data_IF_358637854344
#
_entry.id   IF_358637854344
#
_cell.length_a   1.000
_cell.length_b   1.000
_cell.length_c   1.000
_cell.angle_alpha   90.00
_cell.angle_beta   90.00
_cell.angle_gamma   90.00
#
_symmetry.space_group_name_H-M   'P 1'
#
loop_
_entity.id
_entity.type
_entity.pdbx_description
1 polymer ?
#
# COMPACT_ATOMS: atom_id res chain seq x y z
N UNK A 1 -15.91 2.64 0.59
CA UNK A 1 -15.22 1.47 0.77
C UNK A 1 -13.92 1.74 0.26
N UNK A 2 -13.20 0.91 1.08
CA UNK A 2 -11.55 1.38 1.38
C UNK A 2 -11.15 0.97 -0.43
N UNK A 3 -10.13 2.21 -0.77
CA UNK A 3 -9.62 1.91 -2.30
C UNK A 3 -8.63 0.19 -2.46
N UNK A 4 -9.04 -0.24 -3.21
CA UNK A 4 -8.55 -2.14 -4.13
C UNK A 4 -7.47 -2.27 -3.44
N UNK A 5 -6.17 -0.95 -3.77
CA UNK A 5 -4.50 -0.95 -2.79
C UNK A 5 -4.85 -1.03 -1.54
N UNK A 6 -5.19 -0.41 -0.89
CA UNK A 6 -5.21 -0.49 0.78
C UNK A 6 -6.10 -2.20 1.10
N UNK A 7 -7.07 -2.33 0.75
CA UNK A 7 -7.02 -4.03 0.78
C UNK A 7 -6.02 -4.70 0.58
N UNK A 8 -5.07 -4.99 -0.55
CA UNK A 8 -4.02 -5.59 -0.98
C UNK A 8 -3.20 -5.27 0.34
N UNK A 9 -2.72 -3.70 0.68
CA UNK A 9 -1.95 -3.95 1.83
C UNK A 9 -2.05 -4.52 3.09
N UNK A 10 -3.21 -4.42 3.43
CA UNK A 10 -3.77 -4.68 4.74
C UNK A 10 -3.88 -6.01 4.93
N UNK A 11 -4.26 -6.52 3.61
CA UNK A 11 -4.13 -8.01 3.23
C UNK A 11 -2.21 -8.64 3.37
N UNK A 12 -1.42 -7.66 2.94
CA UNK A 12 -0.09 -8.10 3.15
C UNK A 12 0.62 -8.08 4.49
N UNK A 13 0.02 -7.26 5.36
CA UNK A 13 0.25 -6.65 6.88
C UNK A 13 -0.47 -8.03 7.53
N UNK A 14 -1.66 -8.24 7.40
CA UNK A 14 -2.51 -8.96 7.96
C UNK A 14 -1.54 -10.70 7.89
N UNK A 15 -0.90 -10.80 6.79
CA UNK A 15 -0.09 -11.91 6.90
C UNK A 15 1.18 -12.05 6.75
N UNK A 16 1.74 -10.81 7.56
CA UNK A 16 2.97 -10.43 7.72
C UNK A 16 4.14 -10.69 6.70
N UNK A 17 3.56 -10.48 5.39
CA UNK A 17 4.11 -10.76 4.38
C UNK A 17 5.42 -9.74 4.11
N UNK A 18 5.27 -8.37 4.93
CA UNK A 18 5.49 -7.09 4.51
C UNK A 18 6.03 -6.44 6.18
N UNK A 19 7.04 -7.14 6.65
CA UNK A 19 7.48 -6.88 7.62
C UNK A 19 7.91 -5.11 8.29
N UNK A 20 8.18 -4.86 7.39
CA UNK A 20 8.32 -2.83 6.85
C UNK A 20 7.25 -2.11 7.03
N UNK A 21 6.36 -2.79 6.56
CA UNK A 21 4.69 -2.23 6.16
C UNK A 21 4.10 -2.64 7.95
N UNK A 22 4.26 -3.95 8.23
CA UNK A 22 3.10 -4.47 10.05
C UNK A 22 4.28 -3.38 10.68
N UNK A 23 5.43 -2.86 10.88
CA UNK A 23 6.38 -2.34 11.65
C UNK A 23 5.58 -0.73 12.04
N UNK A 24 5.82 0.07 10.30
CA UNK A 24 5.10 1.36 10.46
C UNK A 24 3.97 1.67 10.78
N UNK A 25 2.83 0.56 10.65
CA UNK A 25 1.65 0.63 10.83
C UNK A 25 0.94 0.42 12.31
N UNK A 26 1.90 -0.51 12.81
CA UNK A 26 2.18 -0.66 14.23
C UNK A 26 2.39 0.70 15.10
N UNK A 27 3.67 1.38 14.50
CA UNK A 27 4.04 1.95 15.05
C UNK A 27 2.71 3.47 15.04
N UNK A 28 2.49 3.38 14.15
CA UNK A 28 1.40 4.60 13.69
C UNK A 28 0.18 4.56 14.89
N UNK A 29 -0.18 3.00 14.94
CA UNK A 29 -1.80 2.70 15.73
C UNK A 29 -0.93 2.91 17.10
N UNK A 30 0.15 2.47 17.87
CA UNK A 30 0.47 2.66 18.89
C UNK A 30 -0.03 3.55 20.15
N UNK A 31 -0.48 5.25 19.20
CA UNK A 31 -1.51 5.61 20.26
C UNK A 31 -2.79 5.82 20.15
N UNK A 32 -3.19 4.79 19.66
CA UNK A 32 -4.65 4.19 19.34
C UNK A 32 -5.00 3.08 19.05
N UNK A 33 -5.86 2.61 20.58
CA UNK A 33 -6.22 1.48 21.42
C UNK A 33 -7.17 0.83 20.38
N UNK A 34 -7.70 1.37 19.69
CA UNK A 34 -9.06 1.11 18.68
C UNK A 34 -8.46 0.19 17.30
N UNK A 35 -7.63 1.22 17.04
CA UNK A 35 -6.87 1.26 15.70
C UNK A 35 -5.94 -0.47 16.43
N UNK A 36 -5.01 -0.16 17.13
CA UNK A 36 -4.26 -1.47 17.72
C UNK A 36 -5.28 -2.74 17.09
N UNK A 37 -6.33 -3.04 18.09
CA UNK A 37 -7.01 -4.23 17.87
C UNK A 37 -8.00 -4.38 16.66
N UNK A 38 -7.41 -3.38 15.87
CA UNK A 38 -8.36 -3.81 14.37
C UNK A 38 -6.73 -4.28 13.85
N UNK A 39 -5.71 -3.90 13.80
CA UNK A 39 -4.44 -4.30 13.15
C UNK A 39 -4.25 -6.11 13.80
N UNK A 40 -4.71 -6.47 15.22
CA UNK A 40 -4.44 -7.31 15.98
C UNK A 40 -5.17 -8.43 15.19
N UNK A 41 -6.74 -8.01 15.13
CA UNK A 41 -7.44 -8.76 14.50
C UNK A 41 -7.47 -9.31 13.35
N UNK A 42 -7.07 -8.25 12.47
CA UNK A 42 -6.59 -8.97 11.09
C UNK A 42 -5.17 -9.74 10.96
N UNK A 43 -4.58 -9.75 11.88
CA UNK A 43 -3.39 -10.78 11.79
C UNK A 43 -3.67 -12.10 11.52
N UNK A 44 -3.01 -12.89 10.84
CA UNK A 44 -3.79 -14.50 10.23
C UNK A 44 -4.90 -14.51 9.62
N UNK A 45 -5.94 -13.56 9.55
CA UNK A 45 -7.01 -13.18 9.16
C UNK A 45 -7.00 -13.74 7.02
N UNK A 46 -7.90 -14.29 6.65
CA UNK A 46 -7.75 -14.71 5.27
C UNK A 46 -8.29 -12.91 4.54
N UNK A 47 -7.22 -12.93 3.09
CA UNK A 47 -7.68 -11.67 2.65
C UNK A 47 -8.69 -11.39 2.01
N UNK A 48 -9.96 -11.72 2.06
CA UNK A 48 -11.23 -12.01 1.93
C UNK A 48 -12.01 -11.43 3.25
N UNK A 49 -11.30 -11.44 4.44
CA UNK A 49 -12.26 -11.69 5.96
C UNK A 49 -12.84 -9.94 6.38
N UNK A 50 -13.45 -10.15 6.62
CA UNK A 50 -14.33 -8.62 7.34
C UNK A 50 -12.96 -7.68 8.46
N UNK A 51 -12.46 -8.61 8.91
CA UNK A 51 -10.72 -7.89 9.77
C UNK A 51 -9.79 -7.17 8.51
N UNK A 52 -9.34 -7.57 7.71
CA UNK A 52 -8.64 -7.19 6.45
C UNK A 52 -9.21 -6.01 6.18
N UNK A 53 -10.67 -5.63 5.65
CA UNK A 53 -11.40 -5.01 5.49
C UNK A 53 -11.37 -4.06 6.43
N UNK A 54 -11.80 -4.43 7.24
CA UNK A 54 -11.85 -3.03 8.80
C UNK A 54 -10.44 -2.69 8.92
N UNK A 55 -9.13 -3.72 8.65
CA UNK A 55 -7.88 -2.50 8.69
C UNK A 55 -7.75 -2.01 7.29
N UNK A 56 -8.38 -1.92 6.29
CA UNK A 56 -7.80 -1.23 4.78
C UNK A 56 -8.89 0.39 5.42
N UNK A 57 -9.89 0.14 5.92
CA UNK A 57 -10.71 1.50 6.30
C UNK A 57 -10.38 2.10 7.79
N UNK A 58 -9.56 1.50 8.06
CA UNK A 58 -8.96 2.06 9.23
C UNK A 58 -7.60 2.79 8.84
N UNK A 59 -6.97 2.09 7.84
CA UNK A 59 -5.55 2.80 7.56
C UNK A 59 -6.17 3.87 6.34
N UNK A 60 -7.20 4.13 5.47
CA UNK A 60 -8.02 4.99 4.82
C UNK A 60 -8.16 6.24 5.76
N UNK A 61 -8.73 5.92 6.91
CA UNK A 61 -9.20 7.18 7.40
C UNK A 61 -7.65 7.99 8.36
N UNK A 62 -6.35 6.92 9.33
CA UNK A 62 -5.67 7.07 8.92
C UNK A 62 -4.32 8.24 7.99
N UNK A 63 -4.68 7.48 6.92
CA UNK A 63 -4.02 8.43 5.99
C UNK A 63 -4.56 9.69 5.60
N UNK A 64 -5.87 10.00 5.44
CA UNK A 64 -6.87 10.80 5.42
C UNK A 64 -6.59 12.02 6.45
N UNK A 65 -6.19 12.11 7.47
CA UNK A 65 -5.85 12.26 8.98
C UNK A 65 -4.55 13.08 8.55
N UNK A 66 -3.90 11.82 8.48
CA UNK A 66 -2.10 11.89 8.10
C UNK A 66 -1.62 11.72 6.86
N UNK A 67 -1.52 12.86 6.07
CA UNK A 67 -0.99 12.34 4.48
C UNK A 67 0.30 12.04 4.77
N UNK A 68 1.29 12.29 4.97
CA UNK A 68 2.24 11.90 5.07
C UNK A 68 3.00 10.24 5.67
N UNK A 69 1.98 9.92 6.60
CA UNK A 69 2.37 8.39 6.97
C UNK A 69 1.34 7.87 5.59
N UNK A 70 0.26 8.41 4.43
CA UNK A 70 0.01 7.69 3.31
C UNK A 70 0.78 7.42 2.62
N UNK A 71 1.64 8.35 2.09
CA UNK A 71 3.13 8.48 1.57
C UNK A 71 4.37 7.46 1.53
N UNK A 72 4.19 7.14 3.63
CA UNK A 72 5.14 6.20 3.81
C UNK A 72 4.29 4.40 3.88
N UNK A 73 3.42 4.86 3.97
CA UNK A 73 2.49 3.50 3.22
C UNK A 73 2.81 2.87 2.01
N UNK A 74 3.22 3.92 1.28
CA UNK A 74 3.11 3.77 -0.37
C UNK A 74 4.47 3.43 -0.62
N UNK A 75 5.39 4.08 0.23
CA UNK A 75 6.96 3.92 -0.29
C UNK A 75 7.43 2.22 0.10
N UNK A 76 7.09 2.09 1.59
CA UNK A 76 7.12 0.55 1.69
C UNK A 76 6.51 -0.08 0.73
N UNK A 77 5.19 0.04 0.47
CA UNK A 77 5.03 -1.00 -0.40
C UNK A 77 5.40 -1.07 -1.57
N UNK A 78 5.77 0.31 -2.09
CA UNK A 78 6.71 0.13 -3.82
C UNK A 78 8.01 -0.54 -3.71
N UNK A 79 8.39 -0.35 -2.04
CA UNK A 79 9.73 -1.09 -1.94
C UNK A 79 9.48 -2.62 -1.99
N UNK A 80 8.33 -3.66 -1.14
CA UNK A 80 8.43 -4.49 -1.17
C UNK A 80 7.57 -5.31 -2.23
N UNK A 81 6.96 -3.95 -3.47
CA UNK A 81 7.11 -5.25 -4.61
C UNK A 81 8.32 -4.82 -5.66
N UNK A 82 8.69 -4.19 -5.38
CA UNK A 82 10.22 -4.24 -6.47
C UNK A 82 11.06 -5.28 -5.91
N UNK A 83 10.96 -5.50 -4.59
CA UNK A 83 11.75 -6.92 -3.79
C UNK A 83 11.32 -8.08 -4.59
N UNK A 84 10.10 -7.95 -4.57
CA UNK A 84 9.30 -9.27 -4.86
C UNK A 84 9.52 -9.49 -5.97
N UNK A 85 9.61 -8.43 -7.22
CA UNK A 85 9.78 -8.62 -8.39
C UNK A 85 11.13 -8.80 -9.04
N UNK A 86 11.80 -8.46 -8.10
CA UNK A 86 13.30 -8.77 -8.40
C UNK A 86 13.89 -10.02 -8.66
N UNK A 87 12.88 -10.84 -7.88
CA UNK A 87 13.28 -12.35 -7.81
C UNK A 87 12.43 -12.84 -8.78
N UNK A 88 11.50 -12.58 -9.65
CA UNK A 88 10.81 -13.08 -10.83
C UNK A 88 11.20 -11.74 -12.07
N UNK A 89 12.16 -10.91 -12.62
CA UNK A 89 12.67 -11.17 -13.67
C UNK A 89 11.58 -9.88 -14.54
N UNK A 90 11.11 -8.54 -13.94
CA UNK A 90 10.49 -8.02 -14.15
C UNK A 90 10.93 -6.54 -14.79
N UNK A 91 11.61 -5.45 -15.62
CA UNK A 91 11.63 -4.82 -15.56
C UNK A 91 10.72 -3.62 -15.28
N UNK A 92 11.19 -2.79 -14.88
CA UNK A 92 10.29 -1.14 -14.80
C UNK A 92 10.96 0.09 -14.32
N UNK A 93 11.00 1.17 -15.26
CA UNK A 93 11.65 1.97 -14.84
C UNK A 93 11.38 3.44 -14.34
N UNK A 94 12.15 3.53 -13.30
CA UNK A 94 11.93 4.32 -11.89
C UNK A 94 11.99 5.10 -12.53
N UNK A 95 11.51 6.91 -12.69
CA UNK A 95 11.61 7.75 -13.22
C UNK A 95 11.52 8.81 -11.87
N UNK A 96 12.51 9.19 -11.16
CA UNK A 96 12.58 10.20 -10.48
C UNK A 96 13.18 11.35 -10.86
N UNK A 97 12.52 12.74 -10.61
CA UNK A 97 12.79 13.85 -10.77
C UNK A 97 11.36 15.02 -11.91
N UNK A 98 11.59 15.79 -11.49
CA UNK A 98 10.67 16.96 -11.44
C UNK A 98 10.47 17.29 -12.76
N UNK A 99 9.03 17.05 -13.46
CA UNK A 99 8.98 17.66 -14.70
C UNK A 99 7.78 18.96 -14.90
N UNK A 100 7.87 19.45 -15.22
CA UNK A 100 6.79 20.53 -16.11
C UNK A 100 6.68 20.67 -17.18
N UNK A 101 5.26 19.76 -17.29
CA UNK A 101 4.93 19.13 -18.47
C UNK A 101 3.67 18.09 -18.37
N UNK A 102 2.68 17.97 -19.47
CA UNK A 102 1.71 17.30 -19.43
C UNK A 102 1.74 15.69 -19.17
N UNK A 103 1.52 15.15 -18.11
CA UNK A 103 1.68 13.54 -17.94
C UNK A 103 0.42 13.15 -18.01
N UNK A 104 0.99 11.87 -19.00
CA UNK A 104 -0.37 10.92 -19.01
C UNK A 104 0.51 9.56 -18.83
N UNK A 105 -0.22 8.49 -18.09
CA UNK A 105 0.22 7.47 -17.49
C UNK A 105 -1.12 6.73 -17.87
N UNK A 106 -0.73 5.70 -18.72
CA UNK A 106 -1.61 4.72 -19.24
C UNK A 106 -1.05 3.08 -18.92
N UNK A 107 -1.68 2.05 -18.02
CA UNK A 107 -1.42 0.97 -18.07
C UNK A 107 -1.09 -0.02 -19.55
N UNK A 108 -1.65 0.76 -20.44
CA UNK A 108 -1.92 -0.29 -21.70
C UNK A 108 -1.98 0.72 -22.79
N UNK A 109 -0.83 0.56 -23.87
CA UNK A 109 -1.06 1.51 -25.23
C UNK A 109 -1.09 0.65 -26.67
N UNK A 110 -2.17 0.04 -26.97
CA UNK A 110 -2.10 -0.61 -28.29
C UNK A 110 -2.39 0.53 -29.11
N UNK A 111 -1.22 1.06 -29.89
CA UNK A 111 -1.82 1.80 -31.05
C UNK A 111 -0.77 2.63 -31.19
N UNK A 112 -0.13 2.93 -32.21
CA UNK A 112 0.93 3.96 -32.30
C UNK A 112 0.70 5.43 -31.73
N UNK A 113 1.37 6.30 -31.10
CA UNK A 113 1.40 7.55 -31.05
C UNK A 113 2.58 8.44 -31.56
N UNK A 114 2.28 9.35 -32.10
CA UNK A 114 3.10 10.04 -32.65
C UNK A 114 2.70 11.75 -32.43
N UNK A 115 3.83 12.40 -32.13
CA UNK A 115 3.99 13.85 -31.11
C UNK A 115 3.67 15.22 -32.12
#
# INVERSE_FOLDING_TARGET
MPEPVLVSVAAAVAGKAVVGLYHLIKAKFADDPDATAVLEAAEGAAQDSPEVRELAETLEAKQAADPEFGEQVRAEWERAAVGQHAETGGVTNQISGHVGGIVVQARDIEGGITF
#
